data_IF_639116516340
#
_entry.id   IF_639116516340
#
_cell.length_a   1.000
_cell.length_b   1.000
_cell.length_c   1.000
_cell.angle_alpha   90.00
_cell.angle_beta   90.00
_cell.angle_gamma   90.00
#
_symmetry.space_group_name_H-M   'P 1'
#
loop_
_entity.id
_entity.type
_entity.pdbx_description
1 polymer ?
#
# COMPACT_ATOMS: atom_id res chain seq x y z
N UNK A 1 -4.20 0.68 23.16
CA UNK A 1 -3.81 0.29 22.73
C UNK A 1 -4.39 0.87 22.07
N UNK A 2 -4.69 0.06 21.21
CA UNK A 2 -3.95 0.63 20.97
C UNK A 2 -4.65 0.95 19.75
N UNK A 3 -5.47 1.67 19.52
CA UNK A 3 -6.16 1.66 17.71
C UNK A 3 -5.04 1.82 16.39
N UNK A 4 -4.00 2.62 16.74
CA UNK A 4 -2.97 2.31 15.91
C UNK A 4 -2.19 0.82 15.71
N UNK A 5 -2.08 0.17 16.47
CA UNK A 5 -2.14 -1.54 16.67
C UNK A 5 -2.26 -2.14 15.08
N UNK A 6 -4.00 -1.69 15.48
CA UNK A 6 -4.95 -2.63 14.84
C UNK A 6 -4.78 -2.39 13.31
N UNK A 7 -4.32 -0.82 12.86
CA UNK A 7 -4.19 -0.04 11.85
C UNK A 7 -3.16 -0.89 11.10
N UNK A 8 -1.78 -0.85 12.11
CA UNK A 8 -0.87 -0.90 11.66
C UNK A 8 -1.07 -2.61 11.17
N UNK A 9 -1.83 -3.37 11.87
CA UNK A 9 -1.71 -4.62 11.43
C UNK A 9 -2.36 -5.19 10.09
N UNK A 10 -3.64 -4.21 10.04
CA UNK A 10 -4.23 -3.81 8.35
C UNK A 10 -3.53 -4.21 7.73
N UNK A 11 -2.27 -2.50 7.41
CA UNK A 11 -1.33 -2.29 6.87
C UNK A 11 -0.98 -3.39 6.20
N UNK A 12 -0.19 -4.30 7.45
CA UNK A 12 0.70 -4.93 7.27
C UNK A 12 0.18 -6.27 6.21
N UNK A 13 -0.78 -6.56 7.04
CA UNK A 13 -2.10 -7.74 6.37
C UNK A 13 -2.11 -7.65 4.84
N UNK A 14 -2.52 -6.32 4.28
CA UNK A 14 -2.38 -5.83 3.13
C UNK A 14 -1.20 -5.97 2.25
N UNK A 15 0.20 -5.65 2.90
CA UNK A 15 1.37 -5.60 1.78
C UNK A 15 1.63 -7.50 2.04
N UNK A 16 1.09 -7.82 3.05
CA UNK A 16 1.29 -9.71 2.60
C UNK A 16 0.15 -10.16 1.41
N UNK A 17 -0.96 -9.68 1.14
CA UNK A 17 -1.60 -9.93 0.03
C UNK A 17 -1.06 -9.53 -1.00
N UNK A 18 -0.84 -8.32 -1.29
CA UNK A 18 -0.14 -8.07 -2.69
C UNK A 18 1.03 -8.75 -2.86
N UNK A 19 2.17 -8.93 -1.67
CA UNK A 19 3.22 -10.25 -2.14
C UNK A 19 2.63 -11.29 -2.96
N UNK A 20 1.39 -11.91 -2.21
CA UNK A 20 0.95 -13.40 -3.10
C UNK A 20 0.08 -13.09 -3.89
N UNK A 21 -0.42 -11.69 -4.38
CA UNK A 21 -1.07 -11.87 -5.27
C UNK A 21 0.06 -11.71 -6.51
N UNK A 22 1.33 -11.12 -6.46
CA UNK A 22 2.28 -11.10 -7.31
C UNK A 22 3.36 -11.90 -7.76
N UNK A 23 3.16 -13.30 -6.77
CA UNK A 23 3.92 -14.17 -6.36
C UNK A 23 4.15 -14.51 -7.95
N UNK A 24 5.48 -14.63 -9.01
CA UNK A 24 5.56 -15.87 -9.66
C UNK A 24 4.80 -14.49 -10.38
N UNK A 25 4.80 -13.20 -11.14
CA UNK A 25 4.22 -12.09 -11.41
C UNK A 25 4.94 -11.10 -11.92
N UNK A 26 6.01 -10.80 -13.16
CA UNK A 26 6.55 -9.80 -13.28
C UNK A 26 5.84 -8.46 -13.89
N UNK A 27 6.39 -7.67 -14.01
CA UNK A 27 5.65 -6.10 -14.56
C UNK A 27 4.55 -6.37 -15.99
N UNK A 28 5.32 -7.13 -17.06
CA UNK A 28 5.09 -7.88 -17.99
C UNK A 28 3.97 -8.72 -18.11
N UNK A 29 3.55 -9.11 -17.59
CA UNK A 29 2.53 -10.30 -16.87
C UNK A 29 1.47 -9.10 -16.19
N UNK A 30 2.09 -8.45 -15.49
CA UNK A 30 0.89 -7.56 -14.54
C UNK A 30 0.09 -6.92 -15.74
N UNK A 31 0.62 -6.21 -16.69
CA UNK A 31 0.21 -4.80 -17.81
C UNK A 31 -1.34 -6.12 -18.43
N UNK A 32 -0.88 -7.77 -18.56
CA UNK A 32 -1.94 -8.13 -19.20
C UNK A 32 -2.93 -9.01 -17.99
N UNK A 33 -2.60 -8.52 -16.74
CA UNK A 33 -3.46 -9.49 -15.60
C UNK A 33 -4.41 -8.31 -14.89
N UNK A 34 -5.56 -8.03 -15.37
CA UNK A 34 -6.28 -7.00 -15.27
C UNK A 34 -6.63 -7.32 -13.26
N UNK A 35 -7.32 -8.53 -13.44
CA UNK A 35 -7.40 -8.94 -12.35
C UNK A 35 -6.97 -9.05 -11.13
N UNK A 36 -5.92 -9.52 -11.82
CA UNK A 36 -4.67 -8.70 -10.25
C UNK A 36 -4.20 -7.40 -10.07
N UNK A 37 -4.09 -6.99 -10.61
CA UNK A 37 -4.14 -5.33 -11.22
C UNK A 37 -5.14 -4.47 -10.04
N UNK A 38 -6.78 -5.00 -10.16
CA UNK A 38 -7.69 -4.79 -9.38
C UNK A 38 -7.67 -5.44 -8.14
N UNK A 39 -6.96 -5.81 -7.89
CA UNK A 39 -6.96 -6.63 -6.43
C UNK A 39 -5.88 -6.05 -5.68
N UNK A 40 -4.44 -5.90 -6.12
CA UNK A 40 -3.89 -4.27 -5.70
C UNK A 40 -4.25 -3.32 -5.38
N UNK A 41 -4.73 -2.87 -6.73
CA UNK A 41 -5.30 -1.12 -6.13
C UNK A 41 -6.16 -1.69 -4.95
N UNK A 42 -7.26 -2.56 -4.74
CA UNK A 42 -7.47 -2.65 -3.74
C UNK A 42 -6.99 -2.80 -2.51
N UNK A 43 -5.76 -3.25 -2.22
CA UNK A 43 -5.33 -3.25 -1.29
C UNK A 43 -4.40 -2.24 -0.99
N UNK A 44 -3.88 -1.34 -2.03
CA UNK A 44 -3.46 0.34 -1.74
C UNK A 44 -4.30 0.99 -1.29
N UNK A 45 -5.96 1.17 -1.57
CA UNK A 45 -6.64 1.81 -0.96
C UNK A 45 -7.23 1.49 0.13
N UNK A 46 -6.57 0.43 0.86
CA UNK A 46 -7.30 -0.45 2.05
C UNK A 46 -5.85 0.35 2.57
N UNK A 47 -4.45 0.39 2.22
CA UNK A 47 -3.63 0.40 3.04
C UNK A 47 -3.67 2.42 3.28
N UNK A 48 -4.16 3.02 2.49
CA UNK A 48 -4.50 4.33 2.45
C UNK A 48 -4.92 4.76 3.29
N UNK A 49 -6.66 4.52 3.63
CA UNK A 49 -7.90 4.16 4.57
C UNK A 49 -7.21 3.86 6.00
N UNK A 50 -6.62 2.94 6.01
CA UNK A 50 -5.95 2.81 7.36
C UNK A 50 -5.13 3.90 7.87
N UNK A 51 -3.46 4.18 7.21
CA UNK A 51 -2.70 5.31 7.33
C UNK A 51 -3.78 6.63 7.92
N UNK A 52 -5.17 6.85 7.60
CA UNK A 52 -5.88 7.66 7.48
C UNK A 52 -5.41 7.84 8.97
N UNK A 53 -6.11 6.79 9.22
CA UNK A 53 -7.04 6.40 11.05
C UNK A 53 -5.61 6.18 12.05
N UNK A 54 -4.48 6.67 11.55
CA UNK A 54 -3.17 5.76 12.43
C UNK A 54 -3.02 8.10 13.03
N UNK A 55 -2.88 7.61 14.42
CA UNK A 55 -2.85 8.83 15.12
C UNK A 55 -1.14 10.01 14.69
N UNK A 56 -1.87 11.35 14.82
CA UNK A 56 -0.51 12.37 14.73
C UNK A 56 0.59 11.93 15.27
N UNK A 57 0.21 11.04 16.40
CA UNK A 57 1.64 11.09 17.42
C UNK A 57 2.37 9.60 16.66
N UNK A 58 1.77 9.11 16.11
CA UNK A 58 2.63 7.96 15.66
C UNK A 58 3.30 8.08 14.30
N UNK A 59 2.71 9.04 13.44
CA UNK A 59 2.89 9.68 12.36
C UNK A 59 4.05 10.21 12.89
N UNK A 60 4.00 11.41 13.62
CA UNK A 60 5.35 12.39 14.07
C UNK A 60 6.48 11.20 14.64
N UNK A 61 6.45 10.09 14.97
CA UNK A 61 7.57 9.16 15.63
C UNK A 61 7.66 8.22 14.66
N UNK A 62 7.34 8.57 13.35
CA UNK A 62 7.78 7.48 12.26
C UNK A 62 7.62 8.65 10.95
N UNK A 63 8.52 9.72 10.97
CA UNK A 63 8.44 10.81 9.81
C UNK A 63 9.24 10.30 8.71
N UNK A 64 10.01 9.28 8.75
CA UNK A 64 10.97 8.30 7.94
C UNK A 64 9.65 7.66 6.47
N UNK A 65 8.42 7.69 7.17
CA UNK A 65 7.69 7.15 6.16
C UNK A 65 6.60 8.49 5.98
N UNK A 66 6.57 8.74 4.43
CA UNK A 66 6.26 9.82 3.89
C UNK A 66 4.49 9.63 3.81
N UNK A 67 4.07 9.92 5.01
CA UNK A 67 2.51 9.27 5.76
C UNK A 67 1.69 9.99 4.37
N UNK A 68 2.19 11.00 4.07
CA UNK A 68 1.22 12.00 3.13
C UNK A 68 0.84 11.70 1.51
N UNK A 69 1.90 10.75 1.62
CA UNK A 69 1.39 9.95 0.25
C UNK A 69 0.86 8.77 0.09
N UNK A 70 1.11 7.75 1.49
CA UNK A 70 0.38 6.74 1.86
C UNK A 70 -0.79 7.03 2.00
N UNK A 71 -1.48 8.24 2.71
CA UNK A 71 -2.88 8.24 2.60
C UNK A 71 -3.26 8.51 1.56
N UNK A 72 -2.73 9.19 0.70
CA UNK A 72 -3.11 9.55 -0.92
C UNK A 72 -3.09 8.64 -1.79
N UNK A 73 -2.88 7.07 -1.40
CA UNK A 73 -2.57 6.39 -2.38
C UNK A 73 -3.74 6.32 -3.59
N UNK A 74 -4.59 5.97 -3.19
CA UNK A 74 -6.14 6.02 -4.01
C UNK A 74 -6.22 6.85 -4.95
N UNK A 75 -5.72 8.05 -5.03
CA UNK A 75 -5.90 9.13 -5.39
C UNK A 75 -4.44 9.03 -6.75
N UNK A 76 -3.37 8.59 -5.97
CA UNK A 76 -2.17 8.51 -6.77
C UNK A 76 -2.43 7.36 -7.94
N UNK A 77 -2.93 6.30 -7.82
CA UNK A 77 -3.52 5.18 -8.77
C UNK A 77 -4.54 4.96 -9.76
N UNK A 78 -5.56 6.22 -9.26
CA UNK A 78 -6.71 6.51 -9.97
C UNK A 78 -7.11 7.62 -10.63
N UNK A 79 -6.13 7.75 -11.49
CA UNK A 79 -6.29 8.84 -12.16
C UNK A 79 -7.32 9.01 -13.30
N UNK A 80 -7.37 7.89 -13.87
CA UNK A 80 -8.84 8.06 -15.27
C UNK A 80 -9.65 6.86 -14.95
N UNK A 81 -10.85 6.98 -15.25
CA UNK A 81 -12.00 6.37 -15.11
C UNK A 81 -11.65 4.88 -15.81
N UNK A 82 -10.92 4.91 -17.28
CA UNK A 82 -10.83 3.48 -18.22
C UNK A 82 -9.63 3.20 -17.63
N UNK A 83 -8.47 3.58 -17.45
CA UNK A 83 -7.60 2.86 -17.39
C UNK A 83 -6.34 2.72 -16.01
N UNK A 84 -5.87 1.54 -15.95
CA UNK A 84 -4.90 1.19 -14.34
C UNK A 84 -3.58 1.90 -15.13
N UNK A 85 -3.22 2.18 -14.02
CA UNK A 85 -1.80 2.77 -13.66
C UNK A 85 -0.99 1.95 -13.84
N UNK A 86 -0.55 0.99 -14.50
CA UNK A 86 0.25 -0.33 -14.00
C UNK A 86 1.62 0.29 -13.61
N UNK A 87 2.37 1.22 -13.97
CA UNK A 87 3.69 1.52 -13.74
C UNK A 87 3.66 1.96 -12.48
N UNK A 88 2.47 2.77 -11.85
CA UNK A 88 2.29 3.59 -10.92
C UNK A 88 2.17 2.94 -9.45
N UNK A 89 1.58 1.37 -10.04
CA UNK A 89 1.23 0.27 -8.91
C UNK A 89 2.79 -0.54 -8.48
N UNK A 90 3.25 -0.66 -9.82
CA UNK A 90 4.59 -1.70 -9.84
C UNK A 90 5.42 -1.04 -9.04
N UNK A 91 5.46 0.31 -9.29
CA UNK A 91 6.69 1.42 -8.41
C UNK A 91 6.26 1.17 -6.85
N UNK A 92 5.03 1.51 -6.93
CA UNK A 92 4.86 1.53 -5.60
C UNK A 92 5.30 0.79 -4.50
N UNK A 93 4.87 -0.86 -5.34
CA UNK A 93 4.53 -2.11 -4.56
C UNK A 93 5.89 -2.70 -4.57
N UNK A 94 7.52 -2.13 -5.47
CA UNK A 94 8.37 -2.43 -5.14
C UNK A 94 9.27 -1.50 -4.60
N UNK A 95 8.61 -0.59 -4.34
CA UNK A 95 9.69 0.68 -3.98
C UNK A 95 9.22 1.43 -2.94
N UNK A 96 8.46 1.20 -2.72
CA UNK A 96 7.56 2.64 -1.33
C UNK A 96 6.86 1.27 -0.21
N UNK A 97 6.02 0.01 -1.08
CA UNK A 97 5.72 -0.73 0.04
C UNK A 97 7.23 -1.70 1.21
N UNK A 98 7.97 -2.04 0.70
CA UNK A 98 8.69 -2.34 1.57
C UNK A 98 9.32 -1.82 2.66
N UNK A 99 10.13 -0.04 2.21
CA UNK A 99 10.24 0.37 3.60
C UNK A 99 9.03 0.65 4.64
N UNK A 100 7.60 0.87 4.32
CA UNK A 100 6.48 1.35 4.79
C UNK A 100 6.86 -0.37 6.15
N UNK A 101 6.80 -1.33 5.05
CA UNK A 101 6.53 -2.78 5.71
C UNK A 101 7.64 -2.90 6.74
N UNK A 102 8.55 -2.19 6.42
CA UNK A 102 10.07 -2.37 7.30
C UNK A 102 9.86 -1.96 8.59
N UNK A 103 9.47 -0.32 8.86
CA UNK A 103 8.87 0.41 9.57
C UNK A 103 7.95 -0.28 10.63
N UNK A 104 6.91 -0.39 10.03
CA UNK A 104 5.33 -1.33 10.28
C UNK A 104 5.85 -2.41 11.49
N UNK A 105 6.87 -3.06 10.98
CA UNK A 105 7.10 -4.36 11.64
C UNK A 105 7.72 -3.87 13.47
N UNK A 106 8.38 -3.18 13.37
CA UNK A 106 8.72 -2.46 14.48
C UNK A 106 7.82 -2.26 15.89
N UNK A 107 6.41 -2.45 15.28
CA UNK A 107 5.50 -1.73 15.95
C UNK A 107 4.39 -2.52 15.96
N UNK A 108 4.44 -3.71 15.12
CA UNK A 108 3.60 -4.80 15.42
C UNK A 108 2.85 -5.40 17.09
#
# INVERSE_FOLDING_TARGET
MDKDKAYILHILDEIKNIKQFLLGIDFDMLINDTKTAKAIERSLEIIGEAAKNLSEKFKEETKEIPWREVMGLRDKIIHHYFDVDYKTIWDIVQNDLPELEKVLEKYK
#
